data_IF_114462267712
#
_entry.id   IF_114462267712
#
_cell.length_a   1.000
_cell.length_b   1.000
_cell.length_c   1.000
_cell.angle_alpha   90.00
_cell.angle_beta   90.00
_cell.angle_gamma   90.00
#
_symmetry.space_group_name_H-M   'P 1'
#
loop_
_entity.id
_entity.type
_entity.pdbx_description
1 polymer ?
#
# COMPACT_ATOMS: atom_id res chain seq x y z
N UNK A 1 -12.67 -18.43 -35.67
CA UNK A 1 -11.88 -18.04 -33.99
C UNK A 1 -10.71 -18.22 -33.94
N UNK A 2 -9.88 -19.37 -35.11
CA UNK A 2 -8.23 -19.02 -34.98
C UNK A 2 -7.91 -17.46 -35.39
N UNK A 3 -8.70 -16.79 -36.10
CA UNK A 3 -7.79 -15.15 -36.36
C UNK A 3 -7.79 -14.58 -35.30
N UNK A 4 -8.51 -14.71 -34.04
CA UNK A 4 -8.53 -13.52 -33.12
C UNK A 4 -7.31 -14.12 -31.85
N UNK A 5 -7.23 -15.62 -31.89
CA UNK A 5 -5.86 -16.31 -30.95
C UNK A 5 -4.86 -15.73 -31.73
N UNK A 6 -5.20 -15.97 -33.33
CA UNK A 6 -3.53 -15.28 -33.50
C UNK A 6 -3.11 -14.06 -33.30
N UNK A 7 -4.29 -12.92 -33.37
CA UNK A 7 -4.31 -11.80 -33.25
C UNK A 7 -3.61 -11.52 -31.98
N UNK A 8 -4.00 -11.77 -31.08
CA UNK A 8 -4.29 -11.81 -29.54
C UNK A 8 -2.40 -12.68 -29.13
N UNK A 9 -1.74 -13.42 -29.65
CA UNK A 9 -0.93 -13.66 -29.49
C UNK A 9 0.13 -13.26 -29.96
N UNK A 10 -0.04 -12.03 -31.36
CA UNK A 10 1.03 -11.30 -31.91
C UNK A 10 1.17 -10.15 -31.22
N UNK A 11 0.30 -9.85 -30.34
CA UNK A 11 0.28 -8.38 -29.59
C UNK A 11 0.63 -8.87 -28.10
N UNK A 12 1.19 -10.23 -28.06
CA UNK A 12 1.02 -10.38 -26.53
C UNK A 12 -0.04 -10.33 -25.36
N UNK A 13 -1.01 -10.32 -25.97
CA UNK A 13 -2.20 -9.67 -25.31
C UNK A 13 -3.20 -11.21 -24.40
N UNK A 14 -2.74 -11.58 -23.02
CA UNK A 14 -2.53 -13.16 -22.54
C UNK A 14 -3.70 -12.59 -21.49
N UNK A 15 -5.01 -12.82 -21.49
CA UNK A 15 -5.99 -12.60 -20.31
C UNK A 15 -5.70 -13.58 -19.13
N UNK A 16 -4.81 -14.08 -18.42
CA UNK A 16 -4.85 -14.34 -16.94
C UNK A 16 -5.02 -14.00 -16.17
N UNK A 17 -5.49 -14.44 -14.71
CA UNK A 17 -5.64 -14.29 -13.17
C UNK A 17 -3.55 -13.87 -13.07
N UNK A 18 -3.27 -14.97 -13.61
CA UNK A 18 -1.30 -14.91 -13.25
C UNK A 18 -1.03 -13.34 -13.83
N UNK A 19 -1.48 -12.87 -14.92
CA UNK A 19 -0.88 -11.85 -15.34
C UNK A 19 -1.23 -10.48 -14.72
N UNK A 20 -2.55 -10.49 -14.71
CA UNK A 20 -3.38 -9.17 -14.25
C UNK A 20 -3.57 -9.43 -12.92
N UNK A 21 -3.62 -10.66 -12.05
CA UNK A 21 -3.48 -9.81 -10.74
C UNK A 21 -1.80 -10.69 -9.79
N UNK A 22 -1.13 -10.95 -10.13
CA UNK A 22 -0.07 -11.34 -9.52
C UNK A 22 1.35 -10.17 -10.42
N UNK A 23 1.74 -10.65 -11.81
CA UNK A 23 2.64 -9.83 -12.38
C UNK A 23 2.21 -8.30 -12.65
N UNK A 24 0.90 -8.03 -12.88
CA UNK A 24 0.84 -6.34 -13.03
C UNK A 24 0.63 -5.64 -11.61
N UNK A 25 0.26 -6.62 -10.52
CA UNK A 25 0.08 -6.27 -9.29
C UNK A 25 1.70 -5.64 -8.40
N UNK A 26 1.92 -7.05 -8.96
CA UNK A 26 3.31 -6.94 -8.18
C UNK A 26 4.56 -5.65 -8.66
N UNK A 27 4.38 -5.74 -9.97
CA UNK A 27 5.10 -4.55 -10.56
C UNK A 27 4.56 -3.18 -10.25
N UNK A 28 2.88 -2.94 -9.93
CA UNK A 28 2.43 -1.95 -9.59
C UNK A 28 3.31 -1.50 -8.33
N UNK A 29 2.82 -2.31 -7.54
CA UNK A 29 3.57 -2.41 -5.98
C UNK A 29 5.09 -1.43 -6.08
N UNK A 30 5.86 -2.55 -7.08
CA UNK A 30 7.47 -1.68 -6.93
C UNK A 30 7.28 -0.56 -7.81
N UNK A 31 6.49 -0.01 -8.51
CA UNK A 31 5.63 1.50 -9.15
C UNK A 31 5.73 2.27 -7.86
N UNK A 32 4.81 1.81 -6.88
CA UNK A 32 4.39 2.83 -5.89
C UNK A 32 5.43 2.65 -4.98
N UNK A 33 6.15 1.70 -4.43
CA UNK A 33 7.69 2.02 -3.75
C UNK A 33 8.61 2.79 -4.74
N UNK A 34 8.96 2.87 -5.71
CA UNK A 34 10.13 3.68 -5.84
C UNK A 34 9.36 5.31 -6.28
N UNK A 35 7.79 5.19 -5.72
CA UNK A 35 7.81 6.63 -6.21
C UNK A 35 7.28 7.20 -4.96
N UNK A 36 5.83 7.01 -4.70
CA UNK A 36 4.86 7.35 -3.34
C UNK A 36 6.06 6.88 -2.07
N UNK A 37 6.75 5.50 -2.08
CA UNK A 37 7.13 5.86 -0.54
C UNK A 37 8.71 6.23 -0.41
N UNK A 38 9.12 6.44 -1.44
CA UNK A 38 10.51 6.69 -1.51
C UNK A 38 10.66 8.17 -1.05
N UNK A 39 9.21 9.18 -2.01
CA UNK A 39 9.06 10.36 -1.83
C UNK A 39 8.78 10.57 -0.64
N UNK A 40 7.83 9.95 0.60
CA UNK A 40 7.10 10.06 1.59
C UNK A 40 8.64 10.13 2.18
N UNK A 41 9.27 8.85 2.50
CA UNK A 41 11.00 9.17 3.47
C UNK A 41 11.35 10.34 3.03
N UNK A 42 11.71 10.59 1.75
CA UNK A 42 12.17 11.96 1.94
C UNK A 42 11.93 13.43 2.34
N UNK A 43 10.45 13.01 1.81
CA UNK A 43 9.92 14.51 2.27
C UNK A 43 9.59 14.47 4.06
N UNK A 44 9.25 13.32 4.78
CA UNK A 44 9.11 13.13 6.10
C UNK A 44 10.37 13.41 6.74
N UNK A 45 11.92 13.20 6.21
CA UNK A 45 13.27 13.37 6.82
C UNK A 45 13.48 15.10 6.38
N UNK A 46 12.96 15.82 5.24
CA UNK A 46 12.94 17.58 4.89
C UNK A 46 11.91 18.20 5.98
N UNK A 47 11.18 17.14 6.65
CA UNK A 47 9.59 17.74 7.44
C UNK A 47 10.42 18.36 9.49
N UNK A 48 11.47 16.91 9.39
CA UNK A 48 11.84 16.57 10.38
C UNK A 48 13.32 17.35 10.79
N UNK A 49 14.29 17.70 9.66
CA UNK A 49 14.96 18.57 9.97
C UNK A 49 15.25 19.41 9.44
N UNK A 50 14.03 20.20 9.09
CA UNK A 50 13.83 21.84 8.33
C UNK A 50 14.62 22.06 7.19
N UNK A 51 15.04 21.27 6.08
CA UNK A 51 15.30 21.05 4.90
C UNK A 51 13.84 21.17 4.26
N UNK A 52 13.60 22.63 3.49
CA UNK A 52 13.12 22.60 2.24
C UNK A 52 12.77 21.53 1.22
N UNK A 53 14.05 21.70 0.75
CA UNK A 53 14.33 20.50 -0.58
C UNK A 53 14.33 19.32 -0.74
N UNK A 54 14.22 18.97 0.17
CA UNK A 54 13.73 17.52 1.04
C UNK A 54 12.40 17.41 0.58
N UNK A 55 11.95 18.22 1.46
CA UNK A 55 10.56 18.60 1.47
C UNK A 55 9.83 18.30 0.18
N UNK A 56 10.45 19.35 -0.86
CA UNK A 56 10.37 19.33 -2.57
C UNK A 56 9.93 18.44 -3.14
N UNK A 57 11.54 17.88 -2.87
CA UNK A 57 12.29 16.56 -3.93
C UNK A 57 11.17 15.58 -3.40
N UNK A 58 11.15 15.02 -2.12
CA UNK A 58 9.66 14.22 -1.93
C UNK A 58 8.80 14.20 -2.09
N UNK A 59 7.90 15.59 -2.81
CA UNK A 59 6.69 16.15 -3.08
C UNK A 59 6.69 15.78 -4.48
N UNK A 60 7.78 15.56 -5.57
CA UNK A 60 8.45 15.47 -7.06
C UNK A 60 8.01 14.15 -6.98
N UNK A 61 8.01 13.56 -6.25
CA UNK A 61 8.28 11.55 -6.17
C UNK A 61 6.98 11.32 -5.87
N UNK A 62 6.42 11.99 -4.95
CA UNK A 62 4.96 11.81 -4.57
C UNK A 62 4.08 11.96 -5.48
N UNK A 63 4.06 13.12 -6.06
CA UNK A 63 3.47 12.95 -7.01
C UNK A 63 3.15 12.48 -8.51
N UNK A 64 4.09 11.93 -8.70
CA UNK A 64 4.47 10.87 -9.38
C UNK A 64 3.94 9.30 -9.26
N UNK A 65 3.44 9.01 -8.00
CA UNK A 65 2.98 7.82 -8.03
C UNK A 65 2.14 6.81 -8.82
N UNK A 66 1.09 7.63 -9.74
CA UNK A 66 0.18 7.40 -10.75
C UNK A 66 0.84 6.72 -11.91
N UNK A 67 1.56 7.79 -12.10
CA UNK A 67 2.29 7.44 -13.40
C UNK A 67 3.36 6.80 -13.42
N UNK A 68 4.01 6.11 -12.41
CA UNK A 68 4.82 4.97 -11.88
C UNK A 68 4.39 4.13 -11.65
N UNK A 69 3.32 3.27 -11.17
CA UNK A 69 2.30 2.59 -11.36
C UNK A 69 2.21 2.04 -12.39
N UNK A 70 1.43 3.08 -13.53
CA UNK A 70 0.73 2.77 -14.48
C UNK A 70 2.06 1.85 -15.25
N UNK A 71 3.23 2.84 -15.13
CA UNK A 71 4.48 2.45 -15.88
C UNK A 71 4.91 1.13 -16.08
N UNK A 72 5.23 1.35 -14.51
CA UNK A 72 5.07 -0.33 -14.07
C UNK A 72 4.75 -1.43 -14.45
N UNK A 73 3.18 -1.40 -14.74
CA UNK A 73 1.99 -2.14 -14.88
C UNK A 73 2.37 -2.33 -16.39
N UNK A 74 2.48 -1.46 -17.02
CA UNK A 74 2.66 -1.57 -18.74
C UNK A 74 4.36 -2.45 -19.16
N UNK A 75 5.04 -2.09 -18.10
CA UNK A 75 6.43 -2.71 -18.31
C UNK A 75 6.09 -4.35 -18.12
N UNK A 76 5.18 -4.56 -17.45
CA UNK A 76 4.96 -6.21 -16.64
C UNK A 76 4.23 -7.13 -17.45
N UNK A 77 3.40 -6.12 -18.36
CA UNK A 77 2.56 -6.32 -19.64
C UNK A 77 3.47 -6.81 -21.06
N UNK A 78 4.32 -6.56 -20.53
CA UNK A 78 5.38 -5.86 -22.19
C UNK A 78 4.63 -5.00 -22.67
N UNK A 79 4.26 -3.92 -22.78
CA UNK A 79 4.03 -2.44 -23.72
C UNK A 79 5.18 -2.41 -24.36
N UNK A 80 4.39 -2.10 -25.96
CA UNK A 80 5.68 -1.39 -26.53
C UNK A 80 5.60 0.05 -26.32
N UNK A 81 7.18 0.56 -26.43
CA UNK A 81 7.52 2.14 -25.76
C UNK A 81 6.52 3.17 -26.34
N UNK A 82 5.58 3.55 -27.14
CA UNK A 82 4.31 4.38 -27.41
C UNK A 82 3.06 4.29 -26.37
N UNK A 83 3.10 2.93 -26.03
CA UNK A 83 1.76 2.48 -25.33
C UNK A 83 2.12 2.81 -23.52
N UNK A 84 3.95 2.31 -23.52
CA UNK A 84 4.57 2.57 -22.03
C UNK A 84 4.13 3.69 -21.43
N UNK A 85 5.40 4.40 -22.50
CA UNK A 85 5.29 6.49 -22.81
C UNK A 85 3.36 6.95 -22.41
N UNK A 86 2.79 5.96 -23.00
CA UNK A 86 1.39 6.97 -22.69
C UNK A 86 0.67 6.53 -21.64
N UNK A 87 0.85 5.26 -21.11
CA UNK A 87 0.18 5.29 -19.76
C UNK A 87 0.84 6.05 -18.52
N UNK A 88 1.64 7.08 -18.92
CA UNK A 88 2.36 7.86 -17.62
C UNK A 88 1.09 8.54 -17.47
N UNK A 89 0.52 9.26 -18.73
CA UNK A 89 -0.60 10.20 -18.33
C UNK A 89 -2.18 9.50 -17.83
N UNK A 90 -2.74 8.14 -18.53
CA UNK A 90 -3.54 7.13 -18.08
C UNK A 90 -3.50 7.26 -16.28
N UNK A 91 -1.56 6.75 -15.22
CA UNK A 91 -1.85 7.00 -14.55
C UNK A 91 -2.00 7.85 -13.50
N UNK A 92 -1.67 9.00 -13.81
CA UNK A 92 -1.45 10.28 -13.35
C UNK A 92 -3.36 11.04 -13.59
N UNK A 93 -3.98 10.54 -14.41
CA UNK A 93 -5.72 10.84 -13.85
C UNK A 93 -6.54 9.59 -13.36
N UNK A 94 -6.43 8.14 -13.75
CA UNK A 94 -6.87 7.43 -12.43
C UNK A 94 -6.35 7.45 -11.00
N UNK A 95 -4.99 7.72 -10.71
CA UNK A 95 -4.65 8.11 -9.48
C UNK A 95 -5.78 9.40 -8.60
N UNK A 96 -5.34 10.28 -9.67
CA UNK A 96 -5.98 11.74 -9.44
C UNK A 96 -7.37 11.86 -9.32
N UNK A 97 -8.15 11.25 -9.77
CA UNK A 97 -9.54 11.13 -9.93
C UNK A 97 -10.33 9.70 -8.67
N UNK A 98 -9.48 8.75 -8.80
CA UNK A 98 -9.30 7.74 -7.76
C UNK A 98 -9.37 8.18 -6.30
N UNK A 99 -8.59 9.10 -6.04
CA UNK A 99 -8.62 9.43 -4.38
C UNK A 99 -8.18 8.49 -3.98
N UNK A 100 -9.16 8.15 -2.42
CA UNK A 100 -8.11 6.56 -1.59
C UNK A 100 -8.22 5.62 -2.55
N UNK A 101 -9.13 5.28 -3.53
CA UNK A 101 -9.00 4.06 -4.08
C UNK A 101 -8.14 4.14 -5.60
N UNK A 102 -7.14 5.57 -5.72
CA UNK A 102 -6.32 5.49 -6.50
C UNK A 102 -5.25 4.76 -7.35
N UNK A 103 -4.63 3.55 -5.82
CA UNK A 103 -3.82 2.79 -6.80
C UNK A 103 -4.73 1.54 -6.74
N UNK A 104 -6.02 1.36 -7.19
CA UNK A 104 -6.61 0.31 -7.26
C UNK A 104 -7.50 0.87 -8.92
N UNK A 105 -7.63 1.96 -8.84
CA UNK A 105 -7.93 2.72 -10.19
C UNK A 105 -6.72 2.13 -11.17
N UNK A 106 -5.71 3.12 -10.75
CA UNK A 106 -4.57 3.03 -11.87
C UNK A 106 -4.21 1.34 -12.11
N UNK A 107 -4.28 0.25 -11.40
CA UNK A 107 -4.01 -1.35 -11.68
C UNK A 107 -5.44 -1.54 -12.96
N UNK A 108 -6.67 -1.17 -12.34
CA UNK A 108 -7.75 -1.64 -13.33
C UNK A 108 -7.49 -1.13 -14.85
N UNK A 109 -7.46 0.22 -15.09
CA UNK A 109 -7.72 1.15 -15.74
C UNK A 109 -6.18 1.12 -16.79
N UNK A 110 -5.42 0.89 -16.09
CA UNK A 110 -4.06 0.68 -16.72
C UNK A 110 -4.08 -0.42 -17.67
N UNK A 111 -4.18 -1.40 -16.95
CA UNK A 111 -4.06 -3.07 -17.65
C UNK A 111 -4.95 -2.64 -18.87
N UNK A 112 -6.34 -2.04 -18.51
CA UNK A 112 -7.11 -2.03 -19.73
C UNK A 112 -6.69 -1.22 -21.10
N UNK A 113 -6.11 -0.52 -20.42
CA UNK A 113 -5.32 0.99 -21.60
C UNK A 113 -4.34 0.18 -22.24
N UNK A 114 -3.14 -0.67 -21.39
CA UNK A 114 -2.35 -1.11 -22.10
C UNK A 114 -2.89 -2.51 -22.80
N UNK A 115 -3.60 -3.12 -22.84
CA UNK A 115 -4.53 -4.18 -23.63
C UNK A 115 -4.61 -3.90 -25.15
N UNK A 116 -5.19 -2.50 -24.78
CA UNK A 116 -5.81 -1.50 -25.97
C UNK A 116 -4.90 -0.92 -26.88
N UNK A 117 -3.62 -0.73 -26.02
CA UNK A 117 -2.61 0.21 -26.70
C UNK A 117 -2.04 -0.98 -27.76
N UNK A 118 -1.63 -2.03 -27.39
CA UNK A 118 -1.05 -3.25 -27.83
C UNK A 118 -1.49 -3.53 -29.37
N UNK A 119 -3.26 -3.89 -28.87
CA UNK A 119 -4.02 -4.07 -30.03
C UNK A 119 -3.77 -3.30 -31.45
N UNK A 120 -3.71 -2.04 -30.95
CA UNK A 120 -3.31 -0.90 -31.97
C UNK A 120 -2.04 -0.74 -32.42
N UNK A 121 -1.04 -1.27 -31.60
CA UNK A 121 0.37 -0.66 -31.53
C UNK A 121 0.67 -1.67 -33.06
N UNK A 122 1.06 -0.74 -34.53
CA UNK A 122 1.91 -1.24 -35.26
C UNK A 122 1.08 -1.39 -36.13
N UNK A 123 -0.24 -1.61 -35.96
CA UNK A 123 -0.87 -1.92 -37.26
C UNK A 123 -1.80 -0.97 -38.32
N UNK A 124 -1.09 0.57 -38.29
CA UNK A 124 -1.49 1.84 -39.01
C UNK A 124 -0.07 1.78 -39.97
N UNK A 125 0.06 2.79 -40.39
CA UNK A 125 0.98 3.47 -41.07
C UNK A 125 1.15 4.92 -39.96
N UNK A 126 0.83 4.96 -39.72
CA UNK A 126 0.50 6.34 -38.56
C UNK A 126 0.82 6.18 -37.11
N UNK A 127 1.19 4.98 -37.38
CA UNK A 127 1.49 4.53 -35.63
C UNK A 127 1.82 5.14 -34.52
N UNK A 128 2.89 6.17 -34.92
CA UNK A 128 3.32 7.23 -34.22
C UNK A 128 2.08 8.19 -33.57
N UNK A 129 0.93 8.22 -34.12
CA UNK A 129 -0.21 9.09 -34.03
C UNK A 129 -1.66 7.80 -33.01
N UNK A 130 -1.25 7.17 -33.61
CA UNK A 130 -2.69 6.22 -33.59
C UNK A 130 -2.79 5.59 -32.03
N UNK A 131 -1.61 4.53 -31.91
CA UNK A 131 -1.23 4.81 -30.55
C UNK A 131 -1.22 4.84 -29.31
N UNK A 132 -0.40 5.87 -29.32
CA UNK A 132 -0.62 7.24 -28.25
C UNK A 132 -2.03 7.62 -28.04
N UNK A 133 -2.64 8.13 -29.18
CA UNK A 133 -3.71 8.71 -28.88
C UNK A 133 -5.20 7.27 -28.61
N UNK A 134 -4.95 6.15 -29.28
CA UNK A 134 -5.90 4.81 -28.08
C UNK A 134 -5.82 4.73 -27.26
N UNK A 135 -4.19 4.52 -26.94
CA UNK A 135 -3.96 4.54 -25.02
C UNK A 135 -4.50 5.10 -24.12
N UNK A 136 -4.34 6.63 -24.63
CA UNK A 136 -4.81 7.64 -23.61
C UNK A 136 -6.24 7.83 -23.60
N UNK A 137 -6.88 8.15 -25.13
CA UNK A 137 -8.33 8.06 -24.47
C UNK A 137 -8.94 7.42 -24.37
N UNK A 138 -8.46 6.01 -24.56
CA UNK A 138 -9.57 4.86 -23.84
C UNK A 138 -9.27 4.69 -22.19
N UNK A 139 -7.66 5.27 -21.72
CA UNK A 139 -7.28 4.82 -20.39
C UNK A 139 -7.49 6.27 -20.04
N UNK A 140 -7.51 7.70 -19.98
CA UNK A 140 -8.34 8.81 -20.05
C UNK A 140 -9.71 8.69 -18.97
N UNK A 141 -10.05 8.15 -20.46
CA UNK A 141 -12.04 8.69 -20.82
C UNK A 141 -12.06 7.23 -19.32
N UNK A 142 -11.73 6.14 -19.75
CA UNK A 142 -12.09 4.93 -18.97
C UNK A 142 -12.04 5.51 -17.06
N UNK A 143 -10.56 6.55 -16.78
CA UNK A 143 -10.52 7.24 -15.55
C UNK A 143 -11.63 7.86 -15.30
N UNK A 144 -12.13 8.77 -15.70
CA UNK A 144 -13.60 9.98 -15.94
C UNK A 144 -14.62 9.06 -15.63
N UNK A 145 -14.83 8.05 -16.09
CA UNK A 145 -16.23 6.68 -15.77
C UNK A 145 -16.15 6.41 -14.73
N UNK A 146 -14.46 5.65 -14.50
CA UNK A 146 -14.82 4.46 -13.46
C UNK A 146 -13.75 4.87 -11.81
N UNK A 147 -13.06 5.97 -12.69
CA UNK A 147 -12.11 5.88 -11.06
C UNK A 147 -12.41 7.00 -9.49
N UNK A 148 -13.29 7.46 -10.20
CA UNK A 148 -14.42 8.17 -8.84
C UNK A 148 -15.18 6.79 -8.04
N UNK A 149 -16.21 5.92 -8.81
CA UNK A 149 -16.78 5.03 -8.11
C UNK A 149 -15.79 3.89 -7.71
N UNK A 150 -14.57 3.97 -8.22
CA UNK A 150 -13.90 2.87 -7.51
C UNK A 150 -13.12 3.81 -6.14
N UNK A 151 -12.87 4.97 -6.25
CA UNK A 151 -12.90 5.44 -4.77
C UNK A 151 -14.04 5.73 -4.14
N UNK A 152 -14.90 5.81 -4.13
CA UNK A 152 -16.04 5.20 -2.98
C UNK A 152 -16.23 4.38 -2.64
N UNK A 153 -15.86 3.41 -3.47
CA UNK A 153 -15.98 2.00 -2.85
C UNK A 153 -14.65 1.74 -1.48
N UNK A 154 -13.23 2.58 -2.24
CA UNK A 154 -12.72 2.01 -1.39
C UNK A 154 -12.67 3.48 -0.16
N UNK A 155 -13.49 4.14 0.13
CA UNK A 155 -13.94 5.27 1.21
C UNK A 155 -14.53 4.08 1.70
N UNK A 156 -15.37 3.28 1.59
CA UNK A 156 -16.52 2.30 2.33
C UNK A 156 -15.52 1.80 3.73
N UNK A 157 -14.31 1.65 3.06
CA UNK A 157 -12.99 0.93 4.57
C UNK A 157 -13.15 2.15 5.34
N UNK A 158 -13.28 3.38 4.84
CA UNK A 158 -13.77 4.47 6.05
C UNK A 158 -14.81 4.59 6.89
N UNK A 159 -15.85 4.28 6.54
CA UNK A 159 -17.11 3.95 6.91
C UNK A 159 -17.10 2.92 8.15
N UNK A 160 -16.30 1.75 7.55
CA UNK A 160 -16.02 0.42 8.80
C UNK A 160 -14.84 0.71 9.47
N UNK A 161 -13.99 1.87 9.66
CA UNK A 161 -13.54 2.16 10.63
C UNK A 161 -13.99 3.44 11.02
N UNK A 162 -14.33 3.59 10.72
CA UNK A 162 -15.28 5.10 11.71
C UNK A 162 -16.31 4.31 12.79
N UNK A 163 -17.39 3.56 12.43
CA UNK A 163 -17.87 2.09 12.90
C UNK A 163 -17.14 1.66 14.23
N UNK A 164 -15.83 1.26 13.59
CA UNK A 164 -15.07 0.55 14.59
C UNK A 164 -14.35 1.06 15.86
N UNK A 165 -14.29 2.39 15.57
CA UNK A 165 -14.13 3.33 16.86
C UNK A 165 -14.82 3.68 17.51
N UNK A 166 -16.43 3.50 17.32
CA UNK A 166 -17.42 3.65 18.47
C UNK A 166 -17.42 2.04 19.61
N UNK A 167 -16.74 1.12 18.84
CA UNK A 167 -16.65 0.13 19.53
C UNK A 167 -15.82 0.10 21.34
N UNK A 168 -16.31 -0.65 22.10
CA UNK A 168 -15.45 -0.43 23.20
C UNK A 168 -13.86 -0.74 22.93
N UNK A 169 -12.97 -0.26 24.06
CA UNK A 169 -11.41 -0.04 23.58
C UNK A 169 -11.20 -1.55 23.41
N UNK A 170 -10.95 -2.89 23.85
CA UNK A 170 -10.86 -4.26 23.00
C UNK A 170 -11.23 -4.32 21.80
N UNK A 171 -12.26 -3.93 21.48
CA UNK A 171 -13.14 -4.55 19.80
C UNK A 171 -12.73 -3.34 19.25
N UNK A 172 -12.46 -2.29 19.70
CA UNK A 172 -12.04 -1.09 18.77
C UNK A 172 -10.63 -1.12 18.40
N UNK A 173 -9.69 -1.85 19.53
CA UNK A 173 -8.31 -1.92 19.29
C UNK A 173 -8.29 -3.11 18.50
N UNK A 174 -9.30 -4.50 18.45
CA UNK A 174 -8.79 -5.55 17.37
C UNK A 174 -9.24 -4.95 16.22
N UNK A 175 -10.72 -4.42 16.09
CA UNK A 175 -11.36 -4.00 14.57
C UNK A 175 -9.97 -2.82 13.62
N UNK A 176 -9.69 -1.97 14.52
CA UNK A 176 -9.54 -0.45 13.84
C UNK A 176 -8.02 -0.90 13.66
N UNK A 177 -6.96 -2.23 14.47
CA UNK A 177 -5.60 -2.80 13.83
C UNK A 177 -6.02 -3.56 12.82
N UNK A 178 -6.75 -4.17 12.72
CA UNK A 178 -7.10 -4.67 11.34
C UNK A 178 -7.62 -4.44 10.35
N UNK A 179 -8.38 -4.45 10.23
CA UNK A 179 -8.93 -3.13 9.01
C UNK A 179 -8.03 -2.32 8.57
N UNK A 180 -7.18 -1.33 9.15
CA UNK A 180 -6.41 -1.09 8.84
C UNK A 180 -5.26 -1.22 8.45
N UNK A 181 -4.62 -2.03 8.65
CA UNK A 181 -3.85 -3.31 8.05
C UNK A 181 -3.87 -3.91 7.46
N UNK A 182 -5.13 -4.30 7.24
CA UNK A 182 -5.33 -5.13 6.13
C UNK A 182 -5.26 -4.07 4.95
N UNK A 183 -6.37 -2.67 5.28
CA UNK A 183 -6.25 -1.58 4.09
C UNK A 183 -4.40 -1.21 3.72
N UNK A 184 -3.88 -1.23 4.86
CA UNK A 184 -2.30 -1.04 3.70
C UNK A 184 -1.47 -2.11 2.76
N UNK A 185 -2.31 -2.99 3.15
CA UNK A 185 -1.77 -3.89 2.19
C UNK A 185 -2.12 -4.35 0.88
N UNK A 186 -3.77 -3.73 0.99
CA UNK A 186 -4.45 -3.89 -0.30
C UNK A 186 -4.06 -2.69 -1.19
N UNK A 187 -4.50 -2.56 -2.42
CA UNK A 187 -4.27 -1.47 -3.00
C UNK A 187 -5.04 -0.59 -3.28
N UNK A 188 -5.13 0.30 -1.84
CA UNK A 188 -5.38 1.67 -2.11
C UNK A 188 -4.98 1.85 -0.89
N UNK A 189 -5.31 3.26 -0.55
CA UNK A 189 -4.47 4.27 0.39
C UNK A 189 -4.91 4.10 1.50
N UNK A 190 -4.34 3.52 2.17
CA UNK A 190 -5.06 3.15 3.75
C UNK A 190 -4.47 4.86 4.78
N UNK A 191 -3.60 5.54 4.11
CA UNK A 191 -2.91 6.77 4.27
C UNK A 191 -3.88 7.83 4.36
N UNK A 192 -4.61 7.77 2.73
CA UNK A 192 -5.85 8.87 2.34
C UNK A 192 -6.88 8.45 3.24
N UNK A 193 -7.23 7.08 3.96
CA UNK A 193 -8.62 6.75 4.43
C UNK A 193 -8.25 7.72 5.47
N UNK A 194 -7.40 7.19 6.41
CA UNK A 194 -6.82 7.72 7.87
C UNK A 194 -7.17 9.54 7.71
N UNK A 195 -6.20 9.85 7.02
CA UNK A 195 -6.36 12.07 6.47
C UNK A 195 -8.08 11.81 6.50
N UNK A 196 -8.83 11.23 5.85
CA UNK A 196 -9.48 12.07 5.23
C UNK A 196 -10.75 11.82 6.26
N UNK A 197 -10.38 10.68 7.50
CA UNK A 197 -11.12 10.13 8.96
C UNK A 197 -10.99 11.31 9.69
N UNK A 198 -9.68 11.72 10.02
CA UNK A 198 -8.91 12.55 10.95
C UNK A 198 -8.43 11.66 11.93
N UNK A 199 -8.29 10.50 11.56
CA UNK A 199 -8.07 9.63 12.46
C UNK A 199 -6.48 9.27 13.27
N UNK A 200 -7.14 9.87 15.24
CA UNK A 200 -5.65 10.36 15.89
C UNK A 200 -6.42 9.09 17.07
N UNK A 201 -5.66 9.69 18.34
CA UNK A 201 -5.88 9.39 19.49
C UNK A 201 -5.63 8.07 19.23
N UNK A 202 -5.79 7.05 20.30
CA UNK A 202 -5.79 5.89 20.67
C UNK A 202 -6.28 5.12 19.47
N UNK A 203 -7.22 5.22 18.75
CA UNK A 203 -7.73 4.76 17.53
C UNK A 203 -6.43 4.87 16.57
N UNK A 204 -5.98 5.91 16.43
CA UNK A 204 -4.57 6.02 15.55
C UNK A 204 -3.55 5.25 16.01
N UNK A 205 -3.32 4.72 17.43
CA UNK A 205 -2.61 4.25 17.74
C UNK A 205 -2.45 2.72 17.48
N UNK A 206 -3.96 2.08 17.57
CA UNK A 206 -3.92 1.15 17.09
C UNK A 206 -4.21 0.60 15.52
N UNK A 207 -4.42 1.72 14.80
CA UNK A 207 -4.17 1.73 13.56
C UNK A 207 -2.54 1.50 12.74
N UNK A 208 -1.95 2.42 13.78
CA UNK A 208 -0.54 2.20 13.76
C UNK A 208 0.44 0.63 13.95
N UNK A 209 -0.51 0.25 14.95
CA UNK A 209 0.05 -0.79 15.35
C UNK A 209 -0.30 -2.25 14.39
N UNK A 210 -1.30 -2.23 13.70
CA UNK A 210 -1.68 -2.68 13.08
C UNK A 210 -1.35 -2.76 11.47
N UNK A 211 -1.05 -1.93 11.28
CA UNK A 211 0.25 -1.25 9.76
C UNK A 211 1.62 -1.92 9.86
N UNK A 212 2.24 -1.59 11.41
CA UNK A 212 3.32 -2.19 11.91
C UNK A 212 3.30 -4.10 11.67
N UNK A 213 2.18 -4.53 12.54
CA UNK A 213 2.46 -5.95 12.62
C UNK A 213 2.19 -6.42 10.92
N UNK A 214 1.05 -5.63 9.91
CA UNK A 214 1.57 -6.27 8.35
C UNK A 214 2.89 -6.09 7.95
N UNK A 215 3.16 -4.50 8.10
CA UNK A 215 4.68 -4.51 7.43
C UNK A 215 5.58 -5.26 8.11
N UNK A 216 5.88 -5.24 9.54
CA UNK A 216 7.21 -6.10 10.57
C UNK A 216 6.51 -7.47 10.37
N UNK A 217 5.16 -8.62 10.15
CA UNK A 217 4.95 -9.55 10.23
C UNK A 217 5.00 -10.33 8.59
N UNK A 218 5.15 -9.14 7.79
CA UNK A 218 5.77 -9.74 6.52
C UNK A 218 7.31 -9.92 6.48
N UNK A 219 7.89 -8.97 6.75
CA UNK A 219 9.16 -8.68 6.32
C UNK A 219 10.13 -9.80 7.19
N UNK A 220 9.31 -10.13 8.56
CA UNK A 220 10.24 -11.02 9.11
C UNK A 220 10.23 -12.45 9.20
N UNK A 221 8.81 -12.45 8.65
CA UNK A 221 8.62 -13.98 8.45
C UNK A 221 9.31 -14.53 6.70
N UNK A 222 8.75 -13.50 5.92
CA UNK A 222 9.80 -13.81 4.39
C UNK A 222 11.42 -14.20 4.68
N UNK A 223 12.45 -13.69 5.85
CA UNK A 223 13.41 -12.93 5.47
C UNK A 223 14.19 -14.56 4.86
N UNK A 224 13.75 -15.44 4.97
CA UNK A 224 14.49 -16.84 4.50
C UNK A 224 14.11 -16.97 3.36
N UNK A 225 13.43 -16.49 2.49
CA UNK A 225 13.10 -16.56 1.16
C UNK A 225 13.40 -15.02 0.22
N UNK A 226 13.53 -13.76 1.09
CA UNK A 226 13.41 -12.52 0.43
C UNK A 226 14.89 -11.73 1.23
N UNK A 227 15.93 -12.71 2.32
CA UNK A 227 16.88 -12.04 2.85
C UNK A 227 16.51 -10.43 3.21
N UNK A 228 17.85 -9.43 3.22
CA UNK A 228 17.92 -8.31 3.80
C UNK A 228 17.66 -7.04 2.92
N UNK A 229 16.83 -7.26 1.46
CA UNK A 229 16.41 -6.43 0.60
C UNK A 229 14.68 -6.71 0.71
N UNK A 230 14.31 -7.67 1.45
CA UNK A 230 13.19 -7.99 1.55
C UNK A 230 12.55 -7.75 3.06
N UNK A 231 13.47 -7.75 3.40
CA UNK A 231 13.12 -7.24 4.95
C UNK A 231 13.04 -5.89 5.08
N UNK A 232 14.10 -5.28 3.94
CA UNK A 232 13.94 -3.51 4.49
C UNK A 232 12.71 -2.96 3.65
N UNK A 233 12.61 -3.86 2.22
CA UNK A 233 11.51 -3.79 1.53
C UNK A 233 9.88 -3.42 1.43
N UNK A 234 9.88 -4.86 2.44
CA UNK A 234 8.42 -5.10 3.41
C UNK A 234 8.71 -4.10 4.34
N UNK A 235 9.41 -4.25 5.77
CA UNK A 235 9.49 -3.70 7.04
C UNK A 235 9.36 -1.97 6.83
N UNK A 236 10.15 -1.47 5.73
CA UNK A 236 10.16 0.09 5.58
C UNK A 236 9.68 0.34 4.68
N UNK A 237 9.17 -0.08 3.80
CA UNK A 237 8.56 -0.02 2.58
C UNK A 237 6.95 -0.49 2.38
N UNK A 238 6.86 -1.14 2.31
CA UNK A 238 4.94 -1.68 2.43
C UNK A 238 5.00 -3.39 2.25
N UNK A 239 4.12 -3.54 2.76
CA UNK A 239 3.23 -5.13 2.62
C UNK A 239 2.57 -5.32 1.36
N UNK A 240 2.59 -4.32 0.70
CA UNK A 240 1.92 -4.34 -0.62
C UNK A 240 2.42 -5.56 -1.25
N UNK A 241 3.80 -5.28 -1.44
CA UNK A 241 4.79 -6.59 -2.08
C UNK A 241 4.32 -7.91 -1.85
N UNK A 242 4.03 -8.37 -0.79
CA UNK A 242 2.93 -9.56 -1.21
C UNK A 242 1.90 -9.61 -1.51
N UNK A 243 1.39 -8.83 -2.03
CA UNK A 243 -0.19 -8.86 -2.86
C UNK A 243 -0.52 -9.97 -3.57
N UNK A 244 0.76 -10.15 -4.68
CA UNK A 244 0.65 -10.98 -5.57
C UNK A 244 1.03 -12.66 -5.37
N UNK A 245 1.42 -12.91 -3.92
CA UNK A 245 1.88 -14.13 -3.10
C UNK A 245 0.37 -13.84 -2.45
N UNK A 246 -0.39 -13.26 -1.98
CA UNK A 246 -1.59 -13.17 -1.23
C UNK A 246 -2.96 -13.37 -2.03
N UNK A 247 -2.56 -13.36 -3.30
CA UNK A 247 -3.62 -13.85 -4.38
C UNK A 247 -3.48 -14.92 -4.43
N UNK A 248 -1.93 -15.70 -4.86
CA UNK A 248 -1.56 -17.05 -4.79
C UNK A 248 -2.11 -17.81 -3.56
N UNK A 249 -2.39 -17.76 -2.50
CA UNK A 249 -2.24 -18.11 -1.70
C UNK A 249 -2.70 -17.09 -0.25
N UNK A 250 -3.97 -17.12 -0.07
CA UNK A 250 -4.64 -16.28 0.94
C UNK A 250 -4.48 -16.13 2.43
N UNK A 251 -3.84 -17.61 2.25
CA UNK A 251 -3.39 -17.98 4.09
C UNK A 251 -2.21 -17.46 4.66
N UNK A 252 -1.20 -16.81 3.28
CA UNK A 252 -0.15 -16.45 4.05
C UNK A 252 -0.58 -15.04 4.85
N UNK A 253 -1.77 -14.54 4.56
CA UNK A 253 -2.03 -13.28 5.57
C UNK A 253 -2.23 -13.38 6.78
N UNK A 254 -3.40 -14.59 7.03
CA UNK A 254 -3.59 -14.69 8.49
C UNK A 254 -2.39 -14.81 9.08
N UNK A 255 -1.25 -15.03 9.03
CA UNK A 255 -0.38 -14.44 10.57
C UNK A 255 -0.05 -13.21 10.95
N UNK A 256 0.09 -12.09 9.78
CA UNK A 256 0.49 -10.71 10.57
C UNK A 256 -1.01 -10.14 10.75
N UNK A 257 -2.81 -10.71 10.12
CA UNK A 257 -3.34 -10.38 10.50
C UNK A 257 -4.18 -10.58 12.06
N UNK A 258 -3.60 -12.00 12.54
CA UNK A 258 -3.50 -12.06 13.84
C UNK A 258 -2.55 -11.27 14.86
N UNK A 259 -1.43 -10.90 14.58
CA UNK A 259 -0.38 -10.37 14.87
C UNK A 259 -1.37 -8.87 15.59
N UNK A 260 -1.95 -8.39 14.05
CA UNK A 260 -2.39 -7.19 14.15
C UNK A 260 -4.00 -7.18 15.77
N UNK A 261 -4.30 -8.26 15.29
CA UNK A 261 -5.52 -8.42 16.45
C UNK A 261 -4.88 -8.32 17.58
N UNK A 262 -4.15 -8.73 17.77
CA UNK A 262 -3.37 -9.05 19.32
C UNK A 262 -3.02 -7.75 19.73
N UNK A 263 -1.68 -6.92 18.66
CA UNK A 263 -0.87 -5.38 18.98
C UNK A 263 -2.35 -4.85 19.09
N UNK A 264 -3.42 -4.88 18.43
CA UNK A 264 -4.30 -3.49 18.88
C UNK A 264 -5.01 -2.92 20.00
N UNK A 265 -5.46 -4.45 20.45
CA UNK A 265 -5.72 -4.41 22.05
C UNK A 265 -4.81 -4.08 23.27
N UNK A 266 -3.81 -4.17 22.76
CA UNK A 266 -2.52 -3.80 23.45
C UNK A 266 -2.16 -2.84 23.52
N UNK A 267 -2.24 -1.81 22.45
CA UNK A 267 -2.17 -0.29 22.02
C UNK A 267 -3.21 0.40 22.78
N UNK A 268 -4.90 -0.15 22.99
CA UNK A 268 -5.70 0.75 23.09
C UNK A 268 -6.03 0.67 24.64
N UNK A 269 -5.90 -1.12 25.37
CA UNK A 269 -6.16 -1.62 26.48
C UNK A 269 -4.93 -0.81 27.63
N UNK A 270 -3.74 -1.53 27.01
CA UNK A 270 -2.57 -2.35 27.97
C UNK A 270 -1.75 -0.70 28.15
N UNK A 271 -1.32 -0.40 26.80
CA UNK A 271 -0.32 0.89 26.79
C UNK A 271 -0.92 2.43 26.44
N UNK A 272 -2.36 2.35 26.22
CA UNK A 272 -2.81 3.81 25.44
C UNK A 272 -1.96 4.20 25.19
N UNK A 273 -1.65 3.68 23.81
CA UNK A 273 -0.76 4.28 22.71
C UNK A 273 -1.56 5.03 22.05
N UNK A 274 -1.12 6.02 21.96
CA UNK A 274 -2.12 7.49 21.11
C UNK A 274 -0.93 7.67 20.19
N UNK A 275 -2.30 7.98 18.90
CA UNK A 275 -1.06 8.81 17.79
C UNK A 275 -1.95 10.22 17.84
N UNK A 276 -1.43 11.25 17.95
CA UNK A 276 -1.89 12.48 18.17
C UNK A 276 -1.07 13.48 17.10
N UNK A 277 -0.21 12.70 16.26
CA UNK A 277 0.51 13.56 15.10
C UNK A 277 -0.57 13.71 13.87
N UNK A 278 -0.22 13.82 12.50
CA UNK A 278 -0.36 14.28 11.56
C UNK A 278 -1.47 12.87 11.25
N UNK A 279 -3.11 12.93 11.05
CA UNK A 279 -3.57 11.98 10.72
C UNK A 279 -3.40 10.51 9.68
N UNK A 280 -2.59 10.94 8.90
CA UNK A 280 -1.79 10.25 7.60
C UNK A 280 -1.02 9.24 8.12
N UNK A 281 -0.20 9.58 9.07
CA UNK A 281 0.79 8.51 10.00
C UNK A 281 -0.11 7.33 10.44
N UNK A 282 -1.31 7.12 11.13
CA UNK A 282 -2.05 6.06 11.05
C UNK A 282 -2.16 5.29 10.46
N UNK A 283 -2.40 5.50 8.98
CA UNK A 283 -2.39 4.30 8.25
C UNK A 283 -0.96 4.46 7.52
N UNK A 284 0.08 4.65 7.88
CA UNK A 284 1.25 4.58 7.72
C UNK A 284 1.92 3.50 7.91
N UNK A 285 2.32 2.96 9.35
CA UNK A 285 2.85 1.82 9.76
C UNK A 285 3.87 2.16 10.30
N UNK A 286 5.41 1.46 9.89
CA UNK A 286 6.46 1.24 9.50
C UNK A 286 6.95 2.15 8.14
N UNK A 287 6.31 2.80 7.20
CA UNK A 287 6.63 2.90 5.94
C UNK A 287 7.31 4.32 6.14
N UNK A 288 8.22 4.41 5.93
CA UNK A 288 9.68 5.08 5.96
C UNK A 288 9.10 5.36 7.94
N UNK A 289 9.24 5.01 8.61
CA UNK A 289 8.65 5.19 10.15
C UNK A 289 7.92 6.02 10.38
N UNK A 290 6.64 6.38 9.16
CA UNK A 290 6.18 7.64 9.05
C UNK A 290 4.91 7.31 10.40
N UNK A 291 4.69 6.77 10.63
CA UNK A 291 3.92 6.16 11.28
C UNK A 291 4.48 6.09 13.44
N UNK A 292 5.46 5.58 13.67
CA UNK A 292 6.73 6.41 14.64
C UNK A 292 6.24 7.61 15.08
N UNK A 293 6.64 8.59 13.91
CA UNK A 293 7.11 10.22 13.45
C UNK A 293 6.08 10.59 14.07
N UNK A 294 4.76 9.97 13.31
CA UNK A 294 3.35 10.71 13.98
C UNK A 294 3.02 10.28 15.20
N UNK A 295 3.46 9.17 15.77
CA UNK A 295 3.16 8.88 17.57
C UNK A 295 4.16 10.23 18.26
N UNK A 296 5.59 9.93 17.68
CA UNK A 296 6.48 11.40 18.05
C UNK A 296 5.91 12.64 18.72
N UNK A 297 5.81 13.07 16.93
CA UNK A 297 4.85 14.26 16.99
C UNK A 297 3.80 14.95 17.46
N UNK A 298 3.02 13.46 17.90
CA UNK A 298 1.97 13.37 19.06
C UNK A 298 2.20 13.82 20.35
N UNK A 299 2.96 13.32 20.98
CA UNK A 299 3.77 13.44 22.25
C UNK A 299 4.32 14.67 22.36
N UNK A 300 4.99 15.42 21.13
CA UNK A 300 5.55 16.62 21.58
C UNK A 300 4.89 17.90 21.42
N UNK A 301 3.47 17.63 20.58
CA UNK A 301 2.41 18.19 20.96
C UNK A 301 1.69 17.85 21.55
N UNK A 302 1.29 17.13 22.19
CA UNK A 302 0.52 17.07 23.74
C UNK A 302 1.11 17.58 25.34
N UNK A 303 2.67 17.72 24.95
CA UNK A 303 3.89 18.04 26.21
C UNK A 303 3.13 20.14 25.63
N UNK A 304 2.92 20.37 24.41
CA UNK A 304 3.18 21.92 24.62
C UNK A 304 1.67 22.35 24.49
N UNK A 305 0.67 21.59 24.44
CA UNK A 305 -0.50 21.90 25.06
C UNK A 305 -0.50 21.52 26.33
N UNK A 306 -0.14 20.89 27.15
CA UNK A 306 -0.06 20.47 28.69
C UNK A 306 -1.08 19.58 29.01
N UNK A 307 -1.52 18.55 27.34
CA UNK A 307 -2.40 16.85 28.44
C UNK A 307 -1.08 16.35 28.43
N UNK A 308 0.00 15.98 28.44
CA UNK A 308 1.33 15.34 28.48
C UNK A 308 2.22 16.05 29.31
N UNK A 309 2.28 15.37 30.50
CA UNK A 309 3.84 15.65 30.90
C UNK A 309 4.96 15.81 30.91
N UNK A 310 5.67 14.60 30.50
CA UNK A 310 6.57 14.36 29.69
C UNK A 310 6.78 12.73 28.66
N UNK A 311 7.60 12.69 27.99
CA UNK A 311 8.42 11.67 27.00
C UNK A 311 8.57 10.76 28.17
N UNK A 312 8.20 9.55 28.48
CA UNK A 312 8.44 8.14 29.30
C UNK A 312 9.28 7.44 28.66
N UNK A 313 10.03 6.38 29.84
CA UNK A 313 10.70 5.30 29.18
C UNK A 313 9.41 4.30 28.25
N UNK A 314 8.73 4.31 29.31
CA UNK A 314 6.99 3.73 29.16
C UNK A 314 6.71 3.99 27.55
N UNK A 315 6.28 4.82 27.48
CA UNK A 315 6.04 5.58 26.12
C UNK A 315 6.82 5.13 24.68
N UNK A 316 8.14 5.19 24.92
CA UNK A 316 9.51 4.30 24.01
C UNK A 316 9.69 2.96 23.57
N UNK A 317 8.77 1.95 25.14
CA UNK A 317 8.82 0.72 25.35
C UNK A 317 7.35 0.09 24.30
N UNK A 318 6.51 1.12 24.64
CA UNK A 318 4.89 0.72 24.06
C UNK A 318 5.71 0.86 22.84
N UNK A 319 6.32 1.94 22.08
CA UNK A 319 6.29 2.12 20.47
C UNK A 319 7.06 0.64 20.18
N UNK A 320 8.31 0.57 20.47
CA UNK A 320 9.06 -0.58 20.29
C UNK A 320 8.82 -1.92 20.24
N UNK A 321 7.87 -1.82 20.92
CA UNK A 321 7.15 -3.18 21.12
C UNK A 321 5.82 -3.09 20.43
N UNK A 322 5.25 -2.69 20.21
CA UNK A 322 3.87 -2.66 19.72
C UNK A 322 4.35 -2.26 18.34
N UNK A 323 5.33 -1.61 17.54
CA UNK A 323 5.33 -1.51 16.08
C UNK A 323 6.49 -2.47 15.42
N UNK A 324 7.40 -3.05 16.18
CA UNK A 324 8.21 -4.19 16.15
C UNK A 324 8.75 -5.30 16.52
N UNK A 325 8.46 -5.29 18.01
CA UNK A 325 8.75 -6.66 18.76
C UNK A 325 8.21 -7.60 18.76
N UNK A 326 5.90 -7.36 18.85
CA UNK A 326 5.48 -8.06 19.07
C UNK A 326 5.19 -8.30 17.30
N UNK A 327 4.89 -7.40 16.70
CA UNK A 327 4.49 -8.03 15.43
C UNK A 327 5.27 -8.71 14.90
N UNK A 328 6.94 -8.39 15.10
CA UNK A 328 8.14 -9.83 14.50
C UNK A 328 7.65 -11.08 15.12
N UNK A 329 7.40 -11.08 16.48
CA UNK A 329 7.73 -12.37 17.16
C UNK A 329 6.18 -13.28 17.06
N UNK A 330 4.86 -12.24 17.40
CA UNK A 330 3.60 -13.42 16.75
C UNK A 330 3.45 -13.38 15.44
N UNK A 331 3.67 -12.74 14.59
CA UNK A 331 4.01 -13.15 12.94
C UNK A 331 4.94 -14.18 12.50
N UNK A 332 6.11 -14.52 13.24
CA UNK A 332 6.85 -15.75 13.07
C UNK A 332 6.18 -16.73 13.54
N UNK A 333 6.22 -16.84 15.10
CA UNK A 333 5.26 -17.58 15.70
C UNK A 333 3.92 -18.36 14.83
N UNK A 334 3.08 -17.49 14.54
CA UNK A 334 2.09 -17.84 13.65
C UNK A 334 2.45 -18.77 11.95
N UNK A 335 3.80 -18.14 11.76
CA UNK A 335 3.92 -18.70 10.18
C UNK A 335 4.19 -20.07 10.59
N UNK A 336 5.39 -20.56 11.82
CA UNK A 336 5.59 -21.78 11.95
C UNK A 336 4.29 -22.63 12.57
N UNK A 337 3.50 -22.59 12.50
CA UNK A 337 1.91 -23.06 12.94
C UNK A 337 1.97 -23.13 11.47
N UNK A 338 1.13 -22.05 10.78
CA UNK A 338 1.09 -22.03 8.97
C UNK A 338 1.54 -23.17 8.58
N UNK A 339 2.98 -23.23 8.60
CA UNK A 339 4.00 -23.76 8.10
C UNK A 339 3.72 -25.73 8.32
N UNK A 340 3.66 -25.86 9.71
CA UNK A 340 3.57 -27.39 10.56
C UNK A 340 1.62 -27.80 9.75
N UNK A 341 0.99 -26.68 9.93
CA UNK A 341 -0.37 -27.29 9.46
C UNK A 341 -0.44 -27.46 7.74
N UNK A 342 0.79 -27.29 6.86
CA UNK A 342 0.82 -27.32 5.86
C UNK A 342 0.17 -26.39 4.84
N UNK A 343 -0.23 -25.17 5.34
CA UNK A 343 -0.86 -23.78 4.74
C UNK A 343 -0.11 -23.21 3.51
N UNK A 344 1.25 -22.86 4.25
CA UNK A 344 2.20 -22.51 3.44
C UNK A 344 3.21 -23.27 3.19
N UNK A 345 3.80 -23.16 2.04
CA UNK A 345 5.49 -23.75 1.56
C UNK A 345 6.39 -23.03 1.97
N UNK A 346 7.47 -23.39 1.62
CA UNK A 346 8.71 -23.41 0.85
C UNK A 346 8.90 -21.80 -0.16
N UNK A 347 9.05 -21.14 -0.32
CA UNK A 347 8.55 -20.08 -1.69
C UNK A 347 7.83 -19.20 -1.14
N UNK A 348 6.37 -19.58 -0.70
CA UNK A 348 4.96 -19.19 -0.83
C UNK A 348 5.23 -17.47 -0.79
N UNK A 349 5.99 -17.35 0.28
CA UNK A 349 6.27 -15.58 0.44
C UNK A 349 7.21 -14.73 -0.27
N UNK A 350 8.23 -15.66 -1.58
CA UNK A 350 9.05 -15.12 -2.45
C UNK A 350 8.73 -13.86 -2.92
N UNK A 351 9.18 -12.76 -2.76
CA UNK A 351 9.18 -11.36 -3.57
C UNK A 351 9.72 -11.63 -5.21
N UNK A 352 8.86 -11.22 -5.91
CA UNK A 352 9.31 -11.16 -7.33
C UNK A 352 10.43 -10.55 -7.86
#
# INVERSE_FOLDING_TARGET
MSNVKDFLKRKDIVITPQRYLIEALGAMAQGLFASLLIGTIIKTLGQQTGLDVLVDLGGYATAMSGPAMACAIGWALHCPPLVLFSLITVGYSANALGGAGGPLAVLIIAIVASELGKAVSKETRVDILVTPLVTIFSGVGLSMLIAAPIGAAASQVGTLIMWATEQAPLVMGILVSVIVGVALTLPISSAAICAALGLTGIAGGAAVAGCCAQMIGFAVRSYKENGVGGLVSQGLGTSMLQMGNIVKNPRIWIAPTLASAITGPLATCVFHFEMNGAAVSSGMGTCGLVGQIGVYTGWVSDIAAGTKAAITPVDWAAMVLLCFVLPAVLSVIFCEIERKLGWIKEGDLKLN
#
